data_IF_578821458293
#
_entry.id   IF_578821458293
#
_cell.length_a   1.000
_cell.length_b   1.000
_cell.length_c   1.000
_cell.angle_alpha   90.00
_cell.angle_beta   90.00
_cell.angle_gamma   90.00
#
_symmetry.space_group_name_H-M   'P 1'
#
loop_
_entity.id
_entity.type
_entity.pdbx_description
1 polymer ?
#
# COMPACT_ATOMS: atom_id res chain seq x y z
N UNK A 1 1.95 36.36 -20.99
CA UNK A 1 1.30 35.57 -19.96
C UNK A 1 -0.14 35.98 -20.94
N UNK A 2 -0.85 37.21 -20.78
CA UNK A 2 -2.24 37.12 -21.65
C UNK A 2 -2.42 36.28 -23.07
N UNK A 3 -1.33 36.47 -23.94
CA UNK A 3 -1.78 35.97 -24.90
C UNK A 3 -1.59 34.66 -24.53
N UNK A 4 -1.17 33.81 -23.89
CA UNK A 4 -1.42 32.33 -23.66
C UNK A 4 -2.67 32.22 -22.88
N UNK A 5 -3.43 32.76 -22.20
CA UNK A 5 -4.45 32.54 -21.36
C UNK A 5 -5.17 32.98 -22.73
N UNK A 6 -5.47 33.92 -23.57
CA UNK A 6 -6.30 34.48 -24.43
C UNK A 6 -6.20 33.08 -25.60
N UNK A 7 -5.18 32.21 -26.04
CA UNK A 7 -5.09 30.82 -26.82
C UNK A 7 -5.82 29.42 -26.54
N UNK A 8 -5.41 29.89 -24.85
CA UNK A 8 -5.63 28.33 -24.16
C UNK A 8 -7.82 29.01 -23.44
N UNK A 9 -7.92 29.92 -23.80
CA UNK A 9 -9.53 30.30 -23.96
C UNK A 9 -10.18 30.08 -25.10
N UNK A 10 -9.48 30.14 -26.22
CA UNK A 10 -10.18 29.66 -27.70
C UNK A 10 -10.32 28.24 -28.09
N UNK A 11 -8.94 27.87 -27.93
CA UNK A 11 -8.94 26.39 -27.35
C UNK A 11 -9.50 25.83 -27.03
N UNK A 12 -10.10 26.22 -25.73
CA UNK A 12 -11.01 25.45 -24.97
C UNK A 12 -12.69 25.69 -25.36
N UNK A 13 -13.10 26.89 -25.99
CA UNK A 13 -14.25 27.06 -26.14
C UNK A 13 -14.27 26.59 -27.55
N UNK A 14 -13.28 25.94 -28.10
CA UNK A 14 -13.45 25.17 -29.75
C UNK A 14 -13.71 24.11 -29.09
N UNK A 15 -13.16 23.24 -28.20
CA UNK A 15 -12.91 21.72 -27.79
C UNK A 15 -14.45 21.20 -26.63
N UNK A 16 -14.95 22.36 -26.09
CA UNK A 16 -16.48 22.37 -25.79
C UNK A 16 -17.18 22.82 -26.65
N UNK A 17 -17.53 22.71 -27.69
CA UNK A 17 -18.22 23.41 -29.05
C UNK A 17 -19.04 21.78 -29.84
N UNK A 18 -19.56 22.04 -30.00
CA UNK A 18 -19.96 20.71 -31.19
C UNK A 18 -19.49 21.39 -32.49
N UNK A 19 -19.41 20.04 -33.52
CA UNK A 19 -18.67 20.01 -34.68
C UNK A 19 -19.71 20.56 -35.70
N UNK A 20 -19.06 21.77 -36.37
CA UNK A 20 -19.44 22.36 -37.24
C UNK A 20 -19.02 22.53 -38.29
N UNK A 21 -19.69 22.52 -39.75
CA UNK A 21 -19.53 22.80 -40.86
C UNK A 21 -17.90 23.50 -41.32
N UNK A 22 -17.54 23.58 -42.21
CA UNK A 22 -16.22 24.71 -42.25
C UNK A 22 -15.00 24.76 -42.29
N UNK A 23 -13.78 24.21 -43.32
CA UNK A 23 -12.66 23.70 -42.94
C UNK A 23 -11.97 24.03 -42.31
N UNK A 24 -11.81 25.56 -41.79
CA UNK A 24 -10.80 25.93 -40.80
C UNK A 24 -11.52 25.84 -39.70
N UNK A 25 -12.69 25.78 -39.28
CA UNK A 25 -13.27 24.75 -37.85
C UNK A 25 -12.63 23.57 -37.41
N UNK A 26 -12.98 22.84 -38.61
CA UNK A 26 -12.10 21.39 -38.44
C UNK A 26 -10.85 21.54 -38.08
N UNK A 27 -9.75 21.80 -39.00
CA UNK A 27 -8.97 22.12 -38.64
C UNK A 27 -8.26 22.29 -37.55
N UNK A 28 -9.04 23.17 -37.16
CA UNK A 28 -8.51 23.95 -35.59
C UNK A 28 -8.82 22.87 -34.44
N UNK A 29 -10.49 22.57 -34.54
CA UNK A 29 -11.26 21.21 -33.40
C UNK A 29 -10.40 20.59 -33.54
N UNK A 30 -9.12 19.60 -34.62
CA UNK A 30 -8.70 18.70 -34.88
C UNK A 30 -7.41 18.78 -34.26
N UNK A 31 -6.91 19.67 -34.50
CA UNK A 31 -5.77 20.49 -33.95
C UNK A 31 -6.07 20.16 -32.37
N UNK A 32 -6.90 20.73 -31.50
CA UNK A 32 -7.00 20.81 -30.01
C UNK A 32 -7.52 19.48 -29.90
N UNK A 33 -7.92 18.36 -30.63
CA UNK A 33 -8.33 17.10 -30.01
C UNK A 33 -6.91 16.47 -30.10
N UNK A 34 -6.45 16.73 -31.26
CA UNK A 34 -4.67 16.37 -31.56
C UNK A 34 -3.93 16.53 -30.41
N UNK A 35 -3.80 17.47 -29.68
CA UNK A 35 -2.70 17.87 -28.38
C UNK A 35 -3.52 17.55 -27.70
N UNK A 36 -5.09 17.46 -27.22
CA UNK A 36 -4.84 16.38 -26.03
C UNK A 36 -5.44 15.09 -25.92
N UNK A 37 -5.03 14.35 -27.28
CA UNK A 37 -5.06 12.82 -27.37
C UNK A 37 -3.85 12.81 -27.23
N UNK A 38 -2.71 13.77 -27.87
CA UNK A 38 -1.11 13.20 -27.54
C UNK A 38 -0.86 13.67 -25.91
N UNK A 39 -1.26 14.50 -25.22
CA UNK A 39 -0.78 15.19 -23.70
C UNK A 39 -1.89 13.48 -22.88
N UNK A 40 -2.82 13.07 -23.01
CA UNK A 40 -3.49 11.74 -22.93
C UNK A 40 -2.47 10.44 -22.87
N UNK A 41 -2.20 10.45 -24.13
CA UNK A 41 -1.06 8.93 -25.01
C UNK A 41 0.59 9.04 -24.29
N UNK A 42 0.44 10.34 -23.65
CA UNK A 42 2.06 10.62 -23.44
C UNK A 42 2.01 10.23 -21.88
N UNK A 43 0.54 10.79 -21.35
CA UNK A 43 0.93 10.36 -19.57
C UNK A 43 0.92 8.62 -19.51
N UNK A 44 -0.11 7.67 -20.86
CA UNK A 44 -0.29 6.47 -20.45
C UNK A 44 1.01 5.88 -21.11
N UNK A 45 1.88 6.33 -21.95
CA UNK A 45 3.30 6.21 -22.21
C UNK A 45 4.63 6.44 -21.21
N UNK A 46 4.77 6.99 -20.31
CA UNK A 46 5.20 7.37 -19.09
C UNK A 46 4.86 6.70 -18.24
N UNK A 47 3.50 5.91 -18.18
CA UNK A 47 3.03 5.17 -17.09
C UNK A 47 3.54 3.67 -17.44
N UNK A 48 3.41 3.44 -18.61
CA UNK A 48 3.93 2.38 -19.09
C UNK A 48 5.70 2.07 -19.33
N UNK A 49 6.19 2.63 -19.17
CA UNK A 49 7.92 3.18 -19.67
C UNK A 49 8.32 3.27 -17.68
N UNK A 50 7.59 3.24 -16.87
CA UNK A 50 8.28 3.27 -15.61
C UNK A 50 8.21 1.57 -15.17
N UNK A 51 6.56 1.34 -15.83
CA UNK A 51 6.05 0.33 -15.14
C UNK A 51 6.21 -1.69 -15.95
N UNK A 52 7.37 -1.05 -17.29
CA UNK A 52 8.21 -2.18 -18.06
C UNK A 52 9.36 -1.66 -18.30
N UNK A 53 10.05 -2.24 -17.37
CA UNK A 53 11.85 -2.03 -17.28
C UNK A 53 12.23 -2.74 -18.74
N UNK A 54 11.62 -2.93 -19.49
CA UNK A 54 11.99 -3.39 -21.25
C UNK A 54 12.09 -2.58 -21.83
N UNK A 55 13.29 -1.50 -22.57
CA UNK A 55 13.62 -0.79 -23.51
C UNK A 55 12.90 -1.35 -24.69
N UNK A 56 12.38 -1.82 -25.11
CA UNK A 56 11.63 -2.06 -26.86
C UNK A 56 11.24 -1.21 -27.36
N UNK A 57 11.18 -1.18 -29.09
CA UNK A 57 11.15 -0.42 -29.43
C UNK A 57 9.32 -0.21 -29.67
N UNK A 58 8.93 -1.28 -28.67
CA UNK A 58 7.16 -1.43 -28.96
C UNK A 58 6.48 -0.52 -28.28
N UNK A 59 6.61 0.02 -27.10
CA UNK A 59 5.54 1.09 -26.42
C UNK A 59 5.19 2.18 -27.39
N UNK A 60 6.48 2.87 -28.06
CA UNK A 60 7.04 4.10 -29.11
C UNK A 60 5.55 3.46 -30.11
N UNK A 61 5.37 2.19 -30.20
CA UNK A 61 4.64 2.38 -31.39
C UNK A 61 2.85 2.07 -30.69
N UNK A 62 2.96 1.91 -29.74
CA UNK A 62 1.80 1.64 -28.88
C UNK A 62 1.26 3.18 -28.68
N UNK A 63 2.09 4.42 -28.27
CA UNK A 63 2.04 5.28 -28.08
C UNK A 63 1.02 6.24 -29.57
N UNK A 64 1.82 5.98 -30.09
CA UNK A 64 2.20 6.20 -31.41
C UNK A 64 -0.11 6.30 -31.76
N UNK A 65 -0.24 4.82 -32.00
CA UNK A 65 -1.20 4.03 -32.34
C UNK A 65 -2.37 4.89 -31.10
N UNK A 66 -2.49 5.04 -29.99
CA UNK A 66 -3.15 5.17 -29.10
C UNK A 66 -3.67 6.78 -29.32
N UNK A 67 -2.75 7.90 -29.81
CA UNK A 67 -2.10 9.01 -30.38
C UNK A 67 -3.34 9.25 -31.03
N UNK A 68 -3.48 8.28 -32.08
CA UNK A 68 -4.19 8.55 -33.01
C UNK A 68 -5.23 7.99 -33.22
N UNK A 69 -5.60 7.22 -32.37
CA UNK A 69 -7.07 7.13 -32.23
C UNK A 69 -8.00 7.23 -31.27
N UNK A 70 -7.21 8.29 -30.00
CA UNK A 70 -7.35 9.05 -29.13
C UNK A 70 -8.07 10.56 -29.61
N UNK A 71 -7.33 10.91 -30.99
CA UNK A 71 -7.45 12.01 -31.42
C UNK A 71 -8.91 11.91 -32.29
N UNK A 72 -8.76 10.32 -33.44
CA UNK A 72 -10.18 10.50 -34.07
C UNK A 72 -11.11 10.30 -32.82
N UNK A 73 -11.41 9.92 -31.98
CA UNK A 73 -12.54 9.78 -31.32
C UNK A 73 -12.87 11.01 -30.65
N UNK A 74 -12.11 11.80 -30.30
CA UNK A 74 -11.85 13.22 -29.52
C UNK A 74 -12.87 14.44 -30.43
N UNK A 75 -12.07 13.94 -31.79
CA UNK A 75 -13.07 14.94 -32.95
C UNK A 75 -14.33 14.45 -33.11
N UNK A 76 -14.14 13.09 -33.64
CA UNK A 76 -15.94 12.49 -33.61
C UNK A 76 -16.79 12.83 -32.73
N UNK A 77 -16.66 12.76 -31.38
CA UNK A 77 -17.55 12.17 -30.49
C UNK A 77 -17.53 13.76 -29.11
N UNK A 78 -18.33 14.60 -29.20
CA UNK A 78 -18.60 15.75 -28.23
C UNK A 78 -18.79 14.98 -26.97
N UNK A 79 -19.25 13.96 -26.59
CA UNK A 79 -19.45 13.01 -24.97
C UNK A 79 -18.31 12.46 -24.77
N UNK A 80 -17.38 11.79 -25.50
CA UNK A 80 -16.20 11.30 -25.42
C UNK A 80 -15.05 12.60 -24.82
N UNK A 81 -15.27 13.51 -25.74
CA UNK A 81 -14.13 14.99 -25.28
C UNK A 81 -14.66 15.16 -23.98
N UNK A 82 -15.76 15.38 -23.27
CA UNK A 82 -16.42 15.17 -22.29
C UNK A 82 -15.81 14.32 -21.37
N UNK A 83 -15.94 13.30 -21.25
CA UNK A 83 -16.06 11.59 -20.78
C UNK A 83 -14.29 12.01 -20.30
N UNK A 84 -13.74 12.38 -21.34
CA UNK A 84 -11.71 11.68 -21.37
C UNK A 84 -11.52 12.98 -20.72
N UNK A 85 -12.10 14.43 -20.74
CA UNK A 85 -11.75 15.23 -19.43
C UNK A 85 -11.80 14.83 -18.10
N UNK A 86 -13.53 14.44 -17.58
CA UNK A 86 -13.75 14.29 -16.53
C UNK A 86 -13.17 12.43 -15.43
N UNK A 87 -12.35 11.64 -16.71
CA UNK A 87 -11.65 10.40 -16.37
C UNK A 87 -10.64 11.10 -16.07
N UNK A 88 -9.62 11.87 -16.76
CA UNK A 88 -8.09 12.97 -16.39
C UNK A 88 -8.26 12.95 -15.14
N UNK A 89 -9.50 13.87 -14.83
CA UNK A 89 -9.73 14.98 -13.31
C UNK A 89 -10.12 13.58 -12.51
N UNK A 90 -11.09 12.54 -12.66
CA UNK A 90 -11.22 11.46 -11.50
C UNK A 90 -10.17 10.76 -10.90
N UNK A 91 -9.14 10.16 -11.95
CA UNK A 91 -7.77 9.61 -11.66
C UNK A 91 -6.85 10.40 -10.53
N UNK A 92 -7.14 11.60 -10.49
CA UNK A 92 -6.38 12.34 -9.56
C UNK A 92 -7.34 12.86 -7.78
N UNK A 93 -8.64 11.96 -8.30
CA UNK A 93 -9.93 11.98 -7.17
C UNK A 93 -9.69 10.62 -6.39
N UNK A 94 -10.70 10.24 -5.56
CA UNK A 94 -10.51 9.15 -4.43
C UNK A 94 -10.13 7.89 -5.25
N UNK A 95 -11.03 7.44 -6.29
CA UNK A 95 -11.26 6.41 -6.97
C UNK A 95 -9.29 6.22 -7.17
N UNK A 96 -8.99 6.96 -8.15
CA UNK A 96 -7.71 6.95 -8.54
C UNK A 96 -6.57 7.03 -7.46
N UNK A 97 -6.71 7.33 -5.90
CA UNK A 97 -5.87 7.40 -5.05
C UNK A 97 -6.14 6.43 -4.24
N UNK A 98 -7.52 5.57 -4.11
CA UNK A 98 -7.64 4.50 -3.61
C UNK A 98 -6.61 2.96 -4.25
N UNK A 99 -6.85 3.38 -5.62
CA UNK A 99 -5.89 2.34 -6.75
C UNK A 99 -4.50 2.72 -6.75
N UNK A 100 -4.07 3.96 -6.14
CA UNK A 100 -2.70 4.25 -6.00
C UNK A 100 -1.95 3.88 -4.70
N UNK A 101 -3.06 3.56 -3.06
CA UNK A 101 -2.59 2.80 -2.32
C UNK A 101 -2.72 1.33 -2.21
N UNK A 102 -3.71 1.02 -2.66
CA UNK A 102 -3.71 -0.38 -3.68
C UNK A 102 -2.50 -0.76 -4.10
N UNK A 103 -1.89 -0.43 -5.16
CA UNK A 103 -0.49 -0.66 -5.90
C UNK A 103 0.55 -0.60 -4.87
N UNK A 104 0.69 0.44 -3.59
CA UNK A 104 1.77 0.44 -3.01
C UNK A 104 1.82 -0.55 -1.83
N UNK A 105 0.81 -0.58 -1.67
CA UNK A 105 0.03 -2.06 -0.39
C UNK A 105 0.80 -2.71 -1.40
N UNK A 106 0.57 -3.42 -2.28
CA UNK A 106 0.64 -4.58 -3.28
C UNK A 106 2.46 -4.89 -3.38
N UNK A 107 3.25 -3.48 -3.91
CA UNK A 107 4.52 -3.57 -3.26
C UNK A 107 5.24 -3.91 -2.44
N UNK A 108 4.82 -2.94 -1.63
CA UNK A 108 5.38 -3.84 0.08
C UNK A 108 5.12 -4.32 0.46
N UNK A 109 3.99 -5.47 0.65
CA UNK A 109 3.52 -6.56 0.64
C UNK A 109 4.13 -7.60 0.20
N UNK A 110 4.38 -7.46 -1.21
CA UNK A 110 4.90 -8.81 -1.95
C UNK A 110 6.76 -8.30 -1.67
N UNK A 111 7.34 -7.41 -1.91
CA UNK A 111 8.68 -7.38 -1.73
C UNK A 111 8.95 -8.12 -0.17
N UNK A 112 8.43 -7.27 1.12
CA UNK A 112 8.90 -7.80 2.68
C UNK A 112 8.65 -9.10 2.67
N UNK A 113 7.60 -10.04 2.55
CA UNK A 113 7.27 -11.30 2.34
C UNK A 113 8.22 -12.14 1.35
N UNK A 114 8.91 -11.71 0.41
CA UNK A 114 9.81 -12.22 -0.96
C UNK A 114 11.12 -11.70 -0.01
N UNK A 115 11.33 -11.01 1.10
CA UNK A 115 12.42 -10.65 1.56
C UNK A 115 12.89 -12.07 3.06
N UNK A 116 11.38 -11.79 3.71
CA UNK A 116 11.38 -12.50 5.11
C UNK A 116 11.60 -14.40 4.56
N UNK A 117 11.06 -14.91 3.23
CA UNK A 117 11.06 -16.03 2.79
C UNK A 117 12.66 -16.48 2.39
N UNK A 118 13.14 -15.31 1.92
CA UNK A 118 14.68 -15.42 1.29
C UNK A 118 15.77 -15.68 2.57
N UNK A 119 15.27 -15.05 3.40
CA UNK A 119 15.99 -14.71 4.78
C UNK A 119 15.89 -16.32 5.26
N UNK A 120 14.47 -16.92 5.49
CA UNK A 120 13.76 -17.94 6.03
C UNK A 120 14.99 -19.10 5.59
N UNK A 121 15.04 -19.16 3.89
CA UNK A 121 15.55 -20.11 3.92
C UNK A 121 16.73 -20.33 3.68
N UNK A 122 17.62 -19.10 3.90
CA UNK A 122 19.07 -19.18 4.72
C UNK A 122 19.58 -19.71 5.55
N UNK A 123 18.54 -19.64 6.41
CA UNK A 123 18.26 -19.87 7.91
C UNK A 123 18.38 -21.19 8.06
N UNK A 124 17.07 -21.74 7.38
CA UNK A 124 16.77 -23.44 7.08
C UNK A 124 18.06 -24.18 6.51
N UNK A 125 18.80 -23.71 5.40
CA UNK A 125 19.75 -24.28 4.62
C UNK A 125 21.37 -24.16 5.83
N UNK A 126 21.14 -22.96 6.51
CA UNK A 126 22.04 -22.90 7.60
C UNK A 126 22.13 -24.29 8.60
N UNK A 127 20.78 -24.04 9.61
CA UNK A 127 20.26 -25.42 10.49
C UNK A 127 20.58 -26.65 9.77
N UNK A 128 20.22 -26.87 8.37
CA UNK A 128 20.21 -28.33 7.93
C UNK A 128 21.88 -28.80 7.46
N UNK A 129 22.78 -27.72 7.25
CA UNK A 129 24.14 -27.57 7.08
C UNK A 129 24.62 -28.20 8.35
N UNK A 130 24.55 -27.77 9.65
CA UNK A 130 25.08 -27.84 10.65
C UNK A 130 24.78 -29.25 11.52
N UNK A 131 23.29 -29.36 11.10
CA UNK A 131 22.52 -31.14 11.67
C UNK A 131 23.30 -31.98 10.88
N UNK A 132 23.79 -31.58 9.71
CA UNK A 132 24.60 -32.88 8.63
C UNK A 132 25.86 -33.03 9.26
N UNK A 133 26.63 -31.94 9.53
CA UNK A 133 27.92 -32.02 10.05
C UNK A 133 28.27 -32.33 11.55
N UNK A 134 27.83 -31.52 12.48
CA UNK A 134 27.70 -32.37 13.57
C UNK A 134 27.69 -33.51 14.26
N UNK A 135 26.36 -34.36 13.66
CA UNK A 135 26.09 -35.60 14.18
C UNK A 135 26.99 -36.61 13.85
N UNK A 136 27.37 -36.51 12.45
CA UNK A 136 28.71 -37.28 11.20
C UNK A 136 29.91 -37.12 12.01
N UNK A 137 30.59 -35.81 12.91
CA UNK A 137 31.91 -35.28 13.40
C UNK A 137 31.48 -36.33 15.35
N UNK A 138 30.26 -36.31 15.73
CA UNK A 138 30.42 -36.99 16.91
C UNK A 138 30.43 -38.66 17.01
N UNK A 139 30.00 -39.08 16.12
CA UNK A 139 29.75 -40.38 15.52
C UNK A 139 31.21 -40.77 15.06
N UNK A 140 31.50 -40.26 14.42
CA UNK A 140 33.29 -40.64 14.09
C UNK A 140 33.94 -40.19 15.31
N UNK A 141 34.32 -39.48 15.87
CA UNK A 141 34.26 -39.19 17.18
C UNK A 141 34.47 -40.49 18.28
N UNK A 142 33.03 -40.86 18.64
CA UNK A 142 32.92 -42.12 19.28
C UNK A 142 33.34 -43.59 18.91
N UNK A 143 33.47 -44.07 17.33
CA UNK A 143 34.09 -44.86 17.00
C UNK A 143 35.75 -44.56 16.84
N UNK A 144 35.91 -43.62 16.97
CA UNK A 144 37.21 -43.28 16.73
C UNK A 144 38.00 -43.77 18.26
N UNK A 145 37.31 -43.13 19.52
CA UNK A 145 37.69 -43.15 21.13
C UNK A 145 37.11 -44.60 21.55
N UNK A 146 36.33 -45.34 20.97
CA UNK A 146 36.40 -47.14 21.09
C UNK A 146 37.14 -47.98 20.55
N UNK A 147 37.79 -47.07 19.54
CA UNK A 147 38.73 -47.96 18.56
C UNK A 147 40.03 -47.49 19.62
N UNK A 148 40.45 -46.95 20.02
CA UNK A 148 41.69 -45.85 20.94
C UNK A 148 41.70 -46.69 21.81
N UNK A 149 40.20 -47.23 22.75
CA UNK A 149 40.13 -47.83 24.38
C UNK A 149 40.69 -49.48 24.17
N UNK A 150 40.43 -50.06 22.50
CA UNK A 150 40.25 -51.52 22.33
C UNK A 150 42.12 -51.74 21.95
N UNK A 151 42.51 -50.38 21.08
CA UNK A 151 44.19 -50.64 21.09
C UNK A 151 44.87 -50.48 22.50
N UNK A 152 44.74 -49.79 22.84
CA UNK A 152 44.97 -49.20 24.48
C UNK A 152 44.86 -50.37 25.09
N UNK A 153 43.56 -51.37 25.52
CA UNK A 153 43.85 -52.50 26.43
C UNK A 153 43.97 -53.50 25.60
N UNK A 154 44.43 -53.77 24.41
CA UNK A 154 45.30 -55.06 23.23
C UNK A 154 46.87 -55.31 23.77
N UNK A 155 47.42 -53.78 24.31
CA UNK A 155 48.34 -53.65 25.03
C UNK A 155 48.92 -54.69 25.92
N UNK A 156 50.01 -55.65 25.99
CA UNK A 156 50.17 -56.89 26.39
C UNK A 156 50.31 -56.45 27.51
N UNK A 157 49.63 -56.71 28.94
CA UNK A 157 50.26 -56.41 30.39
C UNK A 157 50.91 -58.44 29.94
N UNK A 158 52.57 -58.31 30.31
CA UNK A 158 53.12 -59.38 29.75
C UNK A 158 52.71 -60.63 30.67
N UNK A 159 52.13 -61.03 29.94
CA UNK A 159 51.69 -62.84 30.34
C UNK A 159 52.79 -64.07 29.86
N UNK A 160 52.81 -64.74 30.88
CA UNK A 160 53.78 -65.63 30.04
C UNK A 160 53.21 -66.42 29.21
N UNK A 161 54.52 -66.81 28.49
CA UNK A 161 54.26 -68.01 26.99
C UNK A 161 53.66 -69.53 27.65
N UNK A 162 52.49 -69.31 27.50
CA UNK A 162 52.12 -70.69 27.00
C UNK A 162 50.20 -70.45 27.47
N UNK A 163 49.38 -70.18 26.29
CA UNK A 163 47.81 -70.72 26.80
C UNK A 163 46.86 -69.45 25.67
N UNK A 164 46.91 -70.30 24.51
CA UNK A 164 45.54 -69.67 23.63
C UNK A 164 45.88 -68.40 23.05
N UNK A 165 46.22 -67.76 22.10
CA UNK A 165 46.49 -66.42 21.54
C UNK A 165 45.13 -66.60 20.85
N UNK A 166 43.85 -65.68 21.68
CA UNK A 166 42.77 -65.17 20.91
C UNK A 166 43.02 -64.03 20.26
N UNK A 167 42.84 -64.35 18.95
CA UNK A 167 43.09 -63.29 17.93
C UNK A 167 41.52 -63.07 17.64
N UNK A 168 41.01 -62.26 18.67
CA UNK A 168 39.68 -61.11 18.39
C UNK A 168 40.16 -60.36 17.61
N UNK A 169 39.59 -60.01 16.57
CA UNK A 169 39.21 -58.88 15.62
C UNK A 169 37.93 -58.68 15.82
N UNK A 170 38.58 -56.65 16.98
CA UNK A 170 37.56 -56.43 16.79
C UNK A 170 36.91 -55.52 15.34
N UNK A 171 35.87 -55.82 15.37
CA UNK A 171 35.02 -55.38 13.92
C UNK A 171 33.72 -54.36 14.73
N UNK A 172 34.27 -53.28 15.26
CA UNK A 172 33.13 -52.19 15.21
C UNK A 172 31.76 -52.35 14.47
N UNK A 173 30.93 -53.00 15.16
CA UNK A 173 29.51 -53.06 14.36
C UNK A 173 28.78 -52.05 15.11
N UNK A 174 28.39 -50.66 14.39
CA UNK A 174 27.62 -49.44 15.04
C UNK A 174 26.73 -49.61 13.69
N UNK A 175 25.44 -49.98 14.01
CA UNK A 175 24.36 -49.93 14.04
C UNK A 175 23.44 -48.78 14.29
N UNK A 176 23.95 -47.57 14.16
CA UNK A 176 22.80 -46.06 14.24
C UNK A 176 22.07 -45.97 12.85
N UNK A 177 21.03 -45.85 12.75
CA UNK A 177 19.70 -46.11 11.54
C UNK A 177 20.52 -44.60 11.00
N UNK A 178 21.89 -44.20 10.62
CA UNK A 178 22.45 -43.02 9.74
C UNK A 178 21.01 -42.85 8.45
N UNK A 179 21.12 -44.15 8.12
CA UNK A 179 20.17 -44.06 6.35
C UNK A 179 18.84 -43.39 6.58
N UNK A 180 18.32 -44.01 7.97
CA UNK A 180 16.92 -43.10 8.51
C UNK A 180 16.77 -41.80 8.73
N UNK A 181 17.66 -41.30 9.86
CA UNK A 181 18.27 -39.91 9.82
C UNK A 181 18.77 -38.82 8.35
N UNK A 182 19.44 -39.67 7.55
CA UNK A 182 19.47 -39.27 6.51
C UNK A 182 18.57 -38.80 5.24
N UNK A 183 17.69 -39.60 5.29
CA UNK A 183 16.49 -40.03 4.53
C UNK A 183 15.67 -39.03 5.30
N UNK A 184 14.83 -38.69 6.24
CA UNK A 184 14.54 -37.90 6.77
C UNK A 184 14.70 -36.08 6.69
N UNK A 185 16.28 -36.04 6.85
CA UNK A 185 16.69 -34.94 6.52
C UNK A 185 16.96 -34.42 4.78
N UNK A 186 16.58 -35.42 3.91
CA UNK A 186 16.99 -35.25 2.80
C UNK A 186 15.13 -35.04 1.97
N UNK A 187 14.26 -35.82 2.85
CA UNK A 187 12.68 -35.59 2.80
C UNK A 187 12.66 -34.41 3.12
N UNK A 188 12.93 -33.88 4.36
CA UNK A 188 12.77 -32.31 4.97
C UNK A 188 13.59 -31.50 3.92
N UNK A 189 14.75 -31.19 3.60
CA UNK A 189 14.93 -30.30 2.37
C UNK A 189 14.20 -30.37 1.12
N UNK A 190 13.76 -31.45 0.34
CA UNK A 190 12.64 -31.58 -0.81
C UNK A 190 11.72 -30.71 -0.33
N UNK A 191 11.04 -30.98 0.86
CA UNK A 191 9.81 -30.49 1.45
C UNK A 191 9.93 -29.03 1.56
N UNK A 192 10.65 -28.86 1.93
CA UNK A 192 11.44 -26.91 2.12
C UNK A 192 11.40 -26.62 1.01
N UNK A 193 12.39 -27.02 -0.44
CA UNK A 193 12.72 -26.83 -1.73
C UNK A 193 11.21 -26.83 -2.30
N UNK A 194 10.11 -27.60 -2.23
CA UNK A 194 9.12 -27.63 -2.67
C UNK A 194 7.97 -26.68 -1.86
N UNK A 195 7.52 -26.07 -0.80
CA UNK A 195 7.26 -24.79 -0.19
C UNK A 195 7.69 -23.47 -0.63
N UNK A 196 9.29 -23.26 -0.69
CA UNK A 196 9.76 -22.64 -1.18
C UNK A 196 9.78 -22.25 -2.49
N UNK A 197 9.58 -23.47 -3.53
CA UNK A 197 9.37 -22.82 -4.71
C UNK A 197 7.61 -22.31 -5.45
N UNK A 198 6.90 -23.30 -4.22
CA UNK A 198 5.23 -22.59 -3.84
C UNK A 198 5.32 -21.52 -4.05
N UNK A 199 6.00 -20.79 -2.34
CA UNK A 199 6.00 -19.62 -1.96
C UNK A 199 6.87 -18.98 -2.99
N UNK A 200 7.73 -19.04 -4.08
CA UNK A 200 8.92 -18.12 -4.80
C UNK A 200 7.78 -17.63 -6.02
N UNK A 201 7.01 -18.77 -6.28
CA UNK A 201 5.82 -18.86 -7.55
C UNK A 201 4.63 -17.73 -6.93
N UNK A 202 4.35 -18.06 -5.91
CA UNK A 202 3.04 -16.98 -5.07
C UNK A 202 3.78 -15.31 -4.92
N UNK A 203 4.93 -15.33 -4.82
CA UNK A 203 5.30 -13.96 -4.21
C UNK A 203 6.38 -13.30 -5.73
N UNK A 204 6.59 -14.07 -6.63
CA UNK A 204 6.91 -13.43 -8.16
C UNK A 204 5.70 -13.35 -9.16
N UNK A 205 5.02 -14.31 -9.01
CA UNK A 205 4.42 -14.38 -10.59
C UNK A 205 2.82 -13.81 -9.80
N UNK A 206 2.33 -14.04 -8.76
CA UNK A 206 1.03 -13.90 -8.13
C UNK A 206 1.21 -12.20 -8.27
N UNK A 207 1.98 -11.35 -7.66
CA UNK A 207 2.42 -10.13 -7.60
C UNK A 207 2.59 -9.22 -9.31
N UNK A 208 3.52 -9.85 -9.64
CA UNK A 208 3.33 -9.30 -11.32
C UNK A 208 2.29 -9.63 -11.85
N UNK A 209 1.68 -11.01 -11.57
CA UNK A 209 -0.15 -10.99 -12.06
C UNK A 209 -1.00 -9.44 -11.70
N UNK A 210 -0.99 -9.68 -9.84
CA UNK A 210 -1.75 -8.06 -9.48
C UNK A 210 -1.04 -6.94 -10.01
N UNK A 211 -0.03 -6.13 -10.45
CA UNK A 211 0.68 -5.86 -10.38
C UNK A 211 0.28 -4.96 -11.85
N UNK A 212 -0.21 -5.52 -13.02
CA UNK A 212 -0.74 -5.29 -14.22
C UNK A 212 -2.19 -5.87 -13.82
N UNK A 213 -2.81 -6.24 -13.41
CA UNK A 213 -4.32 -6.48 -13.58
C UNK A 213 -4.75 -5.63 -12.63
N UNK A 214 -4.41 -5.25 -11.31
CA UNK A 214 -5.09 -4.24 -10.29
C UNK A 214 -4.99 -2.92 -10.72
N UNK A 215 -3.75 -1.85 -11.71
CA UNK A 215 -4.30 -0.47 -12.41
C UNK A 215 -5.17 -1.17 -13.36
N UNK A 216 -5.51 -2.35 -14.25
CA UNK A 216 -6.48 -2.33 -15.21
C UNK A 216 -8.45 -2.24 -14.15
N UNK A 217 -7.87 -3.06 -13.38
CA UNK A 217 -9.22 -2.97 -12.02
C UNK A 217 -9.57 -1.36 -11.97
N UNK A 218 -8.59 -1.31 -11.51
CA UNK A 218 -8.73 0.60 -11.04
C UNK A 218 -8.91 1.61 -12.00
N UNK A 219 -8.55 1.37 -13.11
CA UNK A 219 -8.96 2.24 -14.51
C UNK A 219 -10.49 1.70 -14.52
N UNK A 220 -10.79 0.61 -14.88
CA UNK A 220 -12.02 0.31 -14.52
C UNK A 220 -12.92 0.72 -13.72
N UNK A 221 -12.77 0.88 -12.95
CA UNK A 221 -13.73 1.65 -11.58
C UNK A 221 -13.76 3.04 -12.08
N UNK A 222 -12.79 3.96 -12.14
CA UNK A 222 -12.61 4.96 -12.44
C UNK A 222 -13.26 5.30 -13.45
N UNK A 223 -12.89 4.53 -14.57
CA UNK A 223 -14.06 4.66 -15.90
C UNK A 223 -15.89 4.55 -15.71
N UNK A 224 -16.10 3.92 -14.83
CA UNK A 224 -17.22 3.76 -14.24
C UNK A 224 -17.78 4.64 -13.63
N UNK A 225 -16.97 4.67 -12.41
CA UNK A 225 -17.14 6.16 -11.64
C UNK A 225 -17.44 7.25 -12.78
N UNK A 226 -16.85 7.42 -13.83
CA UNK A 226 -17.18 8.88 -14.61
C UNK A 226 -18.30 8.64 -15.54
N UNK A 227 -18.50 7.29 -16.03
CA UNK A 227 -20.00 7.58 -16.57
C UNK A 227 -21.20 7.33 -15.24
N UNK A 228 -21.23 6.62 -13.90
CA UNK A 228 -21.86 7.04 -13.46
C UNK A 228 -22.18 8.75 -13.00
N UNK A 229 -21.41 9.39 -13.05
CA UNK A 229 -20.76 10.78 -12.67
C UNK A 229 -21.73 11.73 -13.61
N UNK A 230 -21.63 11.16 -14.76
CA UNK A 230 -22.08 11.99 -15.93
C UNK A 230 -23.53 12.09 -16.34
N UNK A 231 -24.34 10.40 -16.03
CA UNK A 231 -25.36 9.85 -16.12
C UNK A 231 -26.01 11.05 -14.80
N UNK A 232 -25.74 10.96 -13.86
CA UNK A 232 -26.43 11.64 -12.33
C UNK A 232 -26.17 13.34 -12.54
N UNK A 233 -25.18 13.61 -13.46
CA UNK A 233 -25.19 15.28 -13.52
C UNK A 233 -26.05 15.75 -14.56
N UNK A 234 -26.14 15.09 -15.95
CA UNK A 234 -27.52 15.27 -16.95
C UNK A 234 -28.74 14.15 -16.86
N UNK A 235 -28.66 13.94 -15.89
CA UNK A 235 -30.10 13.25 -15.57
C UNK A 235 -30.65 13.82 -14.72
N UNK A 236 -32.22 13.25 -14.44
CA UNK A 236 -33.16 13.93 -13.76
C UNK A 236 -33.07 14.64 -12.26
N UNK A 237 -31.93 14.40 -11.79
CA UNK A 237 -31.53 14.87 -10.32
C UNK A 237 -30.86 15.77 -10.32
N UNK A 238 -30.18 16.47 -11.63
CA UNK A 238 -28.92 17.33 -11.99
C UNK A 238 -29.47 18.38 -10.76
N UNK A 239 -30.15 19.00 -10.49
CA UNK A 239 -30.81 20.23 -10.12
C UNK A 239 -30.96 19.76 -7.99
N UNK A 240 -30.63 18.81 -7.86
CA UNK A 240 -30.19 18.68 -6.17
C UNK A 240 -28.63 18.17 -6.14
N UNK A 241 -28.21 17.70 -7.25
CA UNK A 241 -27.01 16.69 -7.21
C UNK A 241 -25.46 17.77 -7.53
N UNK A 242 -24.49 18.28 -6.15
CA UNK A 242 -23.85 18.51 -6.43
C UNK A 242 -23.54 20.10 -6.38
N UNK A 243 -24.81 20.58 -6.51
CA UNK A 243 -25.21 22.04 -6.38
C UNK A 243 -25.04 22.69 -5.45
N UNK A 244 -23.37 23.38 -5.16
CA UNK A 244 -23.26 24.24 -3.83
C UNK A 244 -22.21 25.07 -4.24
N UNK A 245 -21.98 25.20 -5.92
CA UNK A 245 -20.86 26.26 -6.54
C UNK A 245 -21.70 27.13 -6.96
N UNK A 246 -20.90 28.47 -7.02
CA UNK A 246 -21.77 29.71 -7.97
C UNK A 246 -20.89 29.60 -8.88
N UNK A 247 -21.56 29.39 -10.00
CA UNK A 247 -20.25 30.10 -11.31
C UNK A 247 -20.72 31.24 -11.68
N UNK A 248 -19.07 31.33 -12.85
CA UNK A 248 -19.36 32.87 -13.82
C UNK A 248 -20.89 32.93 -14.41
N UNK A 249 -21.35 32.06 -14.77
CA UNK A 249 -22.79 32.18 -15.35
C UNK A 249 -24.00 32.81 -13.96
N UNK A 250 -24.10 32.01 -13.32
CA UNK A 250 -24.61 32.31 -12.09
C UNK A 250 -24.63 33.45 -11.57
N UNK A 251 -23.73 33.95 -11.70
CA UNK A 251 -23.22 35.75 -11.49
C UNK A 251 -23.99 36.57 -12.42
N UNK A 252 -23.75 36.31 -13.72
CA UNK A 252 -24.29 36.97 -14.78
C UNK A 252 -25.93 36.72 -15.10
N UNK A 253 -26.11 35.85 -14.58
CA UNK A 253 -27.81 35.30 -14.46
C UNK A 253 -28.29 36.43 -13.64
N UNK A 254 -27.81 36.68 -12.45
CA UNK A 254 -28.29 37.08 -11.03
C UNK A 254 -28.46 38.53 -11.81
N UNK A 255 -27.27 39.27 -12.10
CA UNK A 255 -27.27 40.39 -12.75
C UNK A 255 -28.12 40.66 -13.56
N UNK A 256 -28.47 39.87 -14.40
CA UNK A 256 -29.96 40.16 -15.08
C UNK A 256 -30.96 40.54 -14.62
N UNK A 257 -31.15 39.36 -13.39
CA UNK A 257 -32.35 39.12 -12.76
C UNK A 257 -32.48 40.77 -12.15
N UNK A 258 -31.71 41.26 -11.63
CA UNK A 258 -31.30 42.85 -11.08
C UNK A 258 -31.43 43.63 -11.69
N UNK A 259 -31.26 43.48 -13.12
CA UNK A 259 -31.81 44.34 -14.27
C UNK A 259 -32.65 44.85 -14.78
N UNK A 260 -33.17 43.38 -14.67
CA UNK A 260 -35.07 43.42 -14.39
C UNK A 260 -36.09 43.99 -13.20
N UNK A 261 -35.06 44.55 -12.34
CA UNK A 261 -35.90 44.87 -10.97
C UNK A 261 -36.51 43.26 -10.05
N UNK A 262 -35.88 42.13 -10.54
CA UNK A 262 -36.24 41.16 -10.00
C UNK A 262 -35.38 40.90 -8.11
N UNK A 263 -36.04 39.92 -7.74
CA UNK A 263 -35.35 39.86 -6.11
C UNK A 263 -33.50 39.66 -6.69
N UNK A 264 -32.75 40.45 -6.51
CA UNK A 264 -30.98 39.79 -6.57
C UNK A 264 -30.89 39.07 -5.13
N UNK A 265 -29.88 37.98 -5.46
CA UNK A 265 -29.25 36.91 -4.21
C UNK A 265 -27.89 37.78 -3.92
N UNK A 266 -26.94 38.32 -4.93
CA UNK A 266 -25.79 38.21 -4.40
C UNK A 266 -25.64 39.91 -3.98
N UNK A 267 -24.89 39.74 -3.13
CA UNK A 267 -23.42 38.94 -2.18
C UNK A 267 -24.34 37.72 -1.20
N UNK A 268 -23.66 36.97 -1.21
CA UNK A 268 -23.58 36.01 -0.15
C UNK A 268 -23.79 36.05 1.21
N UNK A 269 -24.24 36.36 2.47
CA UNK A 269 -24.53 36.37 3.48
C UNK A 269 -23.39 35.39 4.39
N UNK A 270 -22.72 35.96 5.45
CA UNK A 270 -21.61 35.13 6.05
C UNK A 270 -21.94 33.88 6.30
N UNK A 271 -23.16 33.41 6.83
CA UNK A 271 -23.64 32.31 7.01
C UNK A 271 -23.74 31.40 5.67
N UNK A 272 -24.33 31.79 4.35
CA UNK A 272 -24.23 31.74 3.33
C UNK A 272 -23.08 31.12 2.52
N UNK A 273 -22.06 32.01 2.58
CA UNK A 273 -20.67 31.95 2.76
C UNK A 273 -19.79 30.47 3.13
N UNK A 274 -20.58 29.31 3.68
CA UNK A 274 -20.39 28.14 4.59
C UNK A 274 -21.00 27.62 3.74
N UNK A 275 -21.49 27.32 3.17
CA UNK A 275 -22.24 26.41 2.37
C UNK A 275 -21.95 26.63 0.90
N UNK A 276 -22.07 27.54 0.36
CA UNK A 276 -22.07 28.39 -1.11
C UNK A 276 -20.41 28.82 -1.46
N UNK A 277 -19.70 27.98 -2.78
CA UNK A 277 -18.68 28.95 -2.98
C UNK A 277 -18.73 29.25 -4.25
N UNK A 278 -17.96 30.38 -4.86
CA UNK A 278 -17.68 31.09 -6.12
C UNK A 278 -16.61 30.17 -6.52
N UNK A 279 -16.91 30.04 -8.06
CA UNK A 279 -15.59 28.93 -8.29
C UNK A 279 -14.89 29.86 -9.93
N UNK A 280 -13.39 29.33 -10.21
CA UNK A 280 -12.54 28.71 -9.46
C UNK A 280 -12.46 29.44 -8.42
N UNK A 281 -11.81 28.61 -7.06
CA UNK A 281 -11.12 29.50 -6.02
C UNK A 281 -10.45 28.73 -5.16
N UNK A 282 -9.15 28.74 -4.49
CA UNK A 282 -8.64 28.05 -3.51
C UNK A 282 -9.14 28.09 -2.39
N UNK A 283 -10.08 28.83 -2.07
CA UNK A 283 -11.15 29.19 -0.92
C UNK A 283 -12.06 27.91 -0.56
N UNK A 284 -11.69 26.88 0.18
CA UNK A 284 -12.49 25.80 -0.08
C UNK A 284 -13.52 25.15 1.26
N UNK A 285 -15.02 25.24 0.65
CA UNK A 285 -16.06 25.39 1.98
C UNK A 285 -15.68 24.08 3.27
N UNK A 286 -16.18 24.67 4.45
CA UNK A 286 -15.85 23.89 5.45
C UNK A 286 -15.86 22.04 5.31
N UNK A 287 -17.08 22.04 4.34
CA UNK A 287 -17.09 20.54 4.48
C UNK A 287 -16.53 19.73 3.15
N UNK A 288 -15.69 20.87 2.40
CA UNK A 288 -14.72 20.37 1.39
C UNK A 288 -13.51 20.14 1.88
N UNK A 289 -13.15 21.24 3.13
CA UNK A 289 -11.80 20.83 3.75
C UNK A 289 -12.07 19.43 4.88
N UNK A 290 -13.10 19.45 5.28
CA UNK A 290 -13.19 18.14 5.96
C UNK A 290 -12.70 16.82 5.30
N UNK A 291 -13.54 16.99 3.69
CA UNK A 291 -13.39 15.85 2.85
C UNK A 291 -11.41 15.96 2.63
N UNK A 292 -10.72 17.00 2.38
CA UNK A 292 -9.61 16.92 2.20
C UNK A 292 -8.66 16.55 3.20
N UNK A 293 -8.84 16.75 4.31
CA UNK A 293 -8.28 16.10 5.73
C UNK A 293 -8.39 14.52 5.83
N UNK A 294 -9.71 14.21 5.74
CA UNK A 294 -10.06 12.64 5.96
C UNK A 294 -9.67 12.24 4.42
N UNK A 295 -9.40 12.93 3.26
CA UNK A 295 -8.77 12.50 2.35
C UNK A 295 -6.99 11.75 2.69
N UNK A 296 -6.36 12.16 3.62
CA UNK A 296 -5.40 11.83 4.26
C UNK A 296 -5.31 10.69 5.17
N UNK A 297 -6.37 10.51 5.64
CA UNK A 297 -6.35 9.67 6.85
C UNK A 297 -6.02 8.29 6.49
N UNK A 298 -7.01 7.59 5.13
CA UNK A 298 -6.42 6.17 4.58
C UNK A 298 -4.87 5.90 4.00
N UNK A 299 -3.59 7.57 3.81
CA UNK A 299 -3.07 7.44 3.08
C UNK A 299 -1.40 6.91 4.31
N UNK A 300 -1.78 7.87 5.58
CA UNK A 300 -1.86 7.60 7.02
C UNK A 300 -1.56 6.42 7.02
N UNK A 301 -3.05 5.90 7.61
CA UNK A 301 -3.38 4.44 8.01
C UNK A 301 -2.38 3.44 7.45
N UNK A 302 -2.08 3.53 5.90
CA UNK A 302 -1.64 2.90 4.94
C UNK A 302 0.11 2.99 4.98
N UNK A 303 0.44 4.10 5.14
CA UNK A 303 1.80 4.29 5.83
C UNK A 303 2.46 3.54 6.40
N UNK A 304 1.09 3.91 7.72
CA UNK A 304 1.69 2.78 9.51
C UNK A 304 1.99 1.11 8.59
N UNK A 305 1.10 0.81 7.76
CA UNK A 305 1.03 -0.57 8.04
C UNK A 305 2.02 -0.91 6.91
N UNK A 306 2.13 0.35 5.85
CA UNK A 306 3.98 -0.26 5.30
C UNK A 306 4.63 -0.31 5.96
N UNK A 307 5.14 0.75 7.29
CA UNK A 307 6.27 0.72 8.06
C UNK A 307 6.10 -0.55 8.84
N UNK A 308 4.94 -1.05 9.42
CA UNK A 308 5.10 -2.01 10.22
C UNK A 308 5.35 -3.37 9.64
N UNK A 309 5.61 -3.85 8.45
CA UNK A 309 5.57 -4.70 7.22
C UNK A 309 7.05 -4.39 7.30
N UNK A 310 7.47 -3.08 7.28
CA UNK A 310 9.12 -3.36 7.20
C UNK A 310 10.09 -3.04 8.10
N UNK A 311 8.85 -3.17 9.78
CA UNK A 311 9.77 -3.37 10.73
C UNK A 311 9.66 -5.01 11.00
N UNK A 312 8.85 -5.45 10.63
CA UNK A 312 8.56 -6.93 10.90
C UNK A 312 9.84 -7.73 9.98
N UNK A 313 9.85 -7.13 8.55
CA UNK A 313 11.15 -7.87 8.16
C UNK A 313 12.41 -7.36 8.13
N UNK A 314 12.87 -5.84 9.03
CA UNK A 314 14.11 -6.19 10.00
C UNK A 314 14.51 -6.14 10.70
N UNK A 315 12.80 -6.82 11.87
CA UNK A 315 13.10 -7.14 12.70
C UNK A 315 13.58 -8.92 12.56
N UNK A 316 13.34 -9.73 11.82
CA UNK A 316 13.26 -10.90 11.17
C UNK A 316 15.09 -11.15 11.40
N UNK A 317 15.49 -10.20 9.91
CA UNK A 317 16.72 -9.84 9.46
C UNK A 317 18.03 -9.80 11.08
N UNK A 318 17.15 -9.05 11.78
CA UNK A 318 18.05 -8.69 13.12
C UNK A 318 18.10 -9.52 13.64
N UNK A 319 17.01 -10.66 14.07
CA UNK A 319 16.78 -11.78 14.80
C UNK A 319 18.22 -12.51 14.23
N UNK A 320 18.16 -12.86 12.95
CA UNK A 320 19.10 -13.83 12.33
C UNK A 320 20.49 -13.28 12.51
N UNK A 321 20.86 -12.28 12.38
CA UNK A 321 22.35 -11.75 12.67
C UNK A 321 22.50 -11.72 13.82
N UNK A 322 21.72 -11.77 15.31
CA UNK A 322 21.99 -11.69 16.44
C UNK A 322 22.02 -13.48 16.72
N UNK A 323 21.07 -14.50 16.34
CA UNK A 323 21.34 -15.56 16.66
C UNK A 323 22.59 -16.01 16.53
N UNK A 324 23.31 -15.19 14.57
CA UNK A 324 24.72 -16.00 13.83
C UNK A 324 26.24 -15.31 14.97
N UNK A 325 25.80 -14.02 15.74
CA UNK A 325 26.29 -13.53 16.59
C UNK A 325 26.90 -14.74 18.00
N UNK A 326 25.37 -15.16 18.33
CA UNK A 326 25.85 -16.12 19.39
C UNK A 326 26.58 -17.17 19.49
N UNK A 327 25.70 -17.87 18.03
CA UNK A 327 26.55 -19.31 17.31
C UNK A 327 28.13 -19.18 17.18
N UNK A 328 28.52 -18.01 16.99
CA UNK A 328 29.91 -17.58 16.68
C UNK A 328 30.71 -17.55 17.84
N UNK A 329 30.31 -17.02 19.38
CA UNK A 329 30.61 -17.25 20.72
C UNK A 329 30.56 -18.07 21.51
N UNK A 330 30.05 -19.08 21.11
CA UNK A 330 29.88 -20.53 21.73
C UNK A 330 31.62 -21.27 21.91
N UNK A 331 32.17 -21.40 22.90
CA UNK A 331 33.27 -22.19 22.77
C UNK A 331 32.99 -23.58 22.45
N UNK A 332 34.80 -24.11 21.68
CA UNK A 332 34.52 -25.39 21.48
C UNK A 332 34.65 -26.52 22.67
N UNK A 333 33.74 -27.18 22.42
CA UNK A 333 33.79 -28.61 23.48
C UNK A 333 34.77 -29.14 23.68
N UNK A 334 35.61 -29.03 24.19
CA UNK A 334 37.17 -29.85 24.73
C UNK A 334 36.50 -31.17 25.69
N UNK A 335 36.40 -32.23 25.16
CA UNK A 335 36.32 -33.38 25.84
C UNK A 335 37.92 -34.22 26.49
N UNK A 336 37.55 -34.20 27.21
CA UNK A 336 38.99 -35.05 28.12
C UNK A 336 38.65 -36.39 28.21
N UNK A 337 39.10 -37.08 27.72
CA UNK A 337 39.02 -38.67 28.13
C UNK A 337 40.28 -39.15 28.95
N UNK A 338 40.19 -39.23 30.20
CA UNK A 338 41.44 -40.01 30.97
C UNK A 338 41.35 -41.69 31.19
N UNK A 339 41.68 -42.39 30.61
CA UNK A 339 41.94 -43.62 31.24
C UNK A 339 43.04 -44.17 32.16
N UNK A 340 42.98 -44.31 33.32
CA UNK A 340 43.08 -45.20 34.34
C UNK A 340 43.55 -46.72 34.42
N UNK A 341 45.07 -47.06 34.41
CA UNK A 341 44.89 -48.76 34.34
C UNK A 341 45.51 -49.29 35.84
N UNK A 342 44.95 -49.57 36.08
CA UNK A 342 45.49 -50.22 37.91
C UNK A 342 46.51 -51.42 37.58
N UNK A 343 47.17 -51.63 37.43
CA UNK A 343 48.15 -52.75 37.07
C UNK A 343 48.64 -53.23 38.68
N UNK A 344 47.97 -54.68 38.88
CA UNK A 344 48.23 -55.09 40.37
C UNK A 344 49.25 -56.19 40.32
N UNK A 345 50.58 -56.21 39.63
CA UNK A 345 51.13 -56.76 40.01
C UNK A 345 51.41 -57.96 41.80
N UNK A 346 51.15 -59.21 40.93
CA UNK A 346 51.63 -60.25 41.83
C UNK A 346 53.14 -60.41 42.04
N UNK A 347 53.95 -59.09 42.74
CA UNK A 347 55.05 -59.87 43.24
C UNK A 347 55.09 -59.45 44.91
N UNK A 348 55.61 -59.87 45.24
CA UNK A 348 55.89 -59.67 46.27
C UNK A 348 57.16 -59.10 46.70
N UNK A 349 57.47 -57.33 47.45
CA UNK A 349 58.44 -56.54 47.47
C UNK A 349 58.92 -55.42 46.75
N UNK A 350 58.25 -54.47 47.21
CA UNK A 350 58.21 -52.87 47.12
C UNK A 350 57.13 -52.51 46.28
N UNK A 351 56.21 -51.73 46.71
CA UNK A 351 55.08 -51.10 46.33
C UNK A 351 55.39 -49.85 45.59
N UNK A 352 55.88 -49.85 44.10
CA UNK A 352 55.71 -48.77 43.14
C UNK A 352 54.79 -48.79 41.94
N UNK A 353 53.56 -48.45 42.63
CA UNK A 353 52.48 -47.93 42.03
C UNK A 353 52.42 -47.40 40.80
N UNK A 354 52.66 -47.44 39.57
CA UNK A 354 52.61 -46.80 38.36
C UNK A 354 51.90 -46.45 38.33
N UNK A 355 50.99 -45.21 38.30
CA UNK A 355 50.01 -45.08 37.81
C UNK A 355 50.19 -44.34 36.46
N UNK A 356 49.98 -44.93 35.06
CA UNK A 356 49.89 -44.33 33.58
C UNK A 356 48.69 -43.26 33.79
N UNK A 357 48.75 -42.37 33.44
CA UNK A 357 47.46 -41.27 33.57
C UNK A 357 48.12 -40.83 31.50
N UNK A 358 47.36 -41.36 30.99
CA UNK A 358 47.18 -40.37 29.59
C UNK A 358 46.04 -39.79 29.37
N UNK A 359 46.16 -38.41 29.35
CA UNK A 359 45.35 -37.25 28.71
C UNK A 359 44.98 -36.53 27.36
N UNK A 360 44.46 -37.22 26.66
CA UNK A 360 44.14 -36.84 25.31
C UNK A 360 43.29 -35.49 25.18
N UNK A 361 43.32 -34.70 25.02
CA UNK A 361 42.31 -33.01 24.98
C UNK A 361 42.45 -32.89 23.32
N UNK A 362 40.65 -32.96 23.40
CA UNK A 362 40.57 -33.27 21.71
C UNK A 362 39.32 -32.00 21.78
N UNK A 363 39.63 -30.94 20.57
CA UNK A 363 38.34 -29.68 20.65
C UNK A 363 37.86 -30.23 19.39
N UNK A 364 36.66 -30.29 20.09
CA UNK A 364 35.22 -30.52 19.22
C UNK A 364 34.39 -28.85 18.97
N UNK A 365 35.09 -28.40 18.05
CA UNK A 365 34.04 -27.09 17.46
C UNK A 365 32.65 -27.27 17.59
N UNK A 366 31.19 -26.38 17.90
CA UNK A 366 30.46 -27.06 18.06
C UNK A 366 29.60 -26.30 17.06
N UNK A 367 30.33 -25.61 16.64
CA UNK A 367 29.51 -24.88 15.08
C UNK A 367 30.66 -24.87 13.58
N UNK A 368 30.55 -25.15 13.08
CA UNK A 368 31.46 -24.77 11.93
C UNK A 368 31.19 -23.30 11.00
N UNK A 369 32.33 -22.96 11.10
CA UNK A 369 32.17 -21.60 10.47
C UNK A 369 31.17 -21.38 8.75
N UNK A 370 31.52 -22.57 8.06
CA UNK A 370 31.09 -23.14 6.68
C UNK A 370 29.43 -23.19 6.36
N UNK A 371 28.77 -23.06 7.47
CA UNK A 371 27.31 -23.29 7.84
C UNK A 371 26.76 -22.08 8.29
N UNK A 372 27.40 -20.77 8.41
CA UNK A 372 26.76 -19.46 8.88
C UNK A 372 25.42 -18.82 8.11
N UNK A 373 23.94 -18.82 8.15
CA UNK A 373 23.33 -18.01 7.52
C UNK A 373 23.79 -16.30 7.20
N UNK A 374 23.86 -15.83 6.06
CA UNK A 374 23.88 -14.56 5.53
C UNK A 374 22.41 -13.59 5.22
N UNK A 375 22.11 -13.40 5.55
CA UNK A 375 20.64 -12.64 5.42
C UNK A 375 20.99 -11.35 4.76
N UNK A 376 19.87 -11.00 3.51
CA UNK A 376 20.15 -9.93 2.77
C UNK A 376 18.47 -8.92 3.31
N UNK A 377 18.80 -7.71 3.15
CA UNK A 377 17.85 -6.82 3.11
C UNK A 377 17.67 -5.75 1.69
N UNK A 378 16.52 -6.25 1.02
CA UNK A 378 16.29 -5.50 -0.09
C UNK A 378 15.45 -4.03 -0.13
N UNK A 379 16.08 -3.09 0.69
CA UNK A 379 15.75 -1.72 1.13
C UNK A 379 15.59 -0.86 0.23
N UNK A 380 16.48 -0.84 -0.46
CA UNK A 380 16.56 0.36 -1.20
C UNK A 380 15.19 0.72 -2.63
N UNK A 381 15.38 -0.40 -3.33
CA UNK A 381 14.26 -0.16 -4.61
C UNK A 381 13.08 -0.07 -4.33
N UNK A 382 12.72 -0.59 -3.24
CA UNK A 382 11.28 -0.70 -2.43
C UNK A 382 10.63 0.77 -2.13
N UNK A 383 11.76 1.35 -1.60
CA UNK A 383 11.66 2.62 -1.12
C UNK A 383 11.67 4.19 -2.04
N UNK A 384 11.89 3.82 -2.62
CA UNK A 384 12.00 4.46 -4.13
C UNK A 384 10.71 4.66 -4.73
N UNK A 385 10.26 3.09 -5.04
CA UNK A 385 8.98 3.31 -5.71
C UNK A 385 7.84 3.67 -5.02
N UNK A 386 7.66 3.20 -3.21
CA UNK A 386 6.95 3.90 -2.13
C UNK A 386 7.09 5.60 -2.35
N UNK A 387 8.43 6.03 -2.40
CA UNK A 387 8.64 7.71 -2.27
C UNK A 387 7.66 8.14 -3.34
N UNK A 388 7.60 7.44 -4.45
CA UNK A 388 7.13 8.17 -5.77
C UNK A 388 5.59 7.89 -5.49
N UNK A 389 4.65 6.90 -5.76
CA UNK A 389 3.34 6.17 -5.08
C UNK A 389 2.76 7.45 -3.95
N UNK A 390 3.86 7.73 -2.47
CA UNK A 390 3.73 8.91 -1.62
C UNK A 390 3.17 10.35 -1.88
N UNK A 391 4.11 10.50 -2.90
CA UNK A 391 4.69 12.03 -3.54
C UNK A 391 3.20 12.34 -4.29
N UNK A 392 2.71 11.53 -4.91
CA UNK A 392 1.94 11.48 -5.60
C UNK A 392 0.04 11.70 -4.73
N UNK A 393 0.51 10.64 -4.07
CA UNK A 393 -1.10 10.76 -2.99
C UNK A 393 -1.20 12.16 -2.11
N UNK A 394 0.28 12.58 -2.19
CA UNK A 394 0.02 13.86 -1.01
C UNK A 394 -0.53 15.43 -2.24
N UNK A 395 0.13 15.04 -3.23
CA UNK A 395 -0.19 15.53 -4.68
C UNK A 395 -1.46 15.65 -5.04
N UNK A 396 -2.45 14.64 -5.17
CA UNK A 396 -3.73 14.18 -5.82
C UNK A 396 -4.48 14.49 -3.92
N UNK A 397 -4.34 14.45 -3.15
CA UNK A 397 -4.41 15.02 -1.91
C UNK A 397 -5.43 16.00 -1.69
N UNK A 398 -4.10 17.08 -1.80
CA UNK A 398 -3.83 18.36 -1.53
C UNK A 398 -4.83 19.36 -2.67
N UNK A 399 -4.61 18.53 -4.13
CA UNK A 399 -5.07 19.10 -5.19
C UNK A 399 -6.68 19.05 -5.35
N UNK A 400 -6.74 17.52 -4.74
CA UNK A 400 -8.43 16.98 -4.48
C UNK A 400 -9.57 18.15 -4.48
N UNK A 401 -9.61 19.05 -3.80
CA UNK A 401 -10.49 20.28 -4.12
C UNK A 401 -11.16 21.41 -5.16
N UNK A 402 -9.40 21.22 -5.96
CA UNK A 402 -9.36 21.89 -7.17
C UNK A 402 -9.85 21.38 -8.35
N UNK A 403 -9.02 19.95 -8.23
CA UNK A 403 -9.98 18.66 -9.15
C UNK A 403 -11.60 18.28 -9.26
N UNK A 404 -12.27 18.70 -8.25
CA UNK A 404 -13.39 18.43 -7.80
C UNK A 404 -14.31 19.68 -8.55
N UNK A 405 -13.80 21.30 -8.28
CA UNK A 405 -14.31 22.24 -9.13
C UNK A 405 -13.73 22.17 -10.68
N UNK A 406 -12.58 21.70 -10.91
CA UNK A 406 -12.46 21.46 -12.16
C UNK A 406 -13.52 20.50 -13.08
N UNK A 407 -14.00 19.61 -12.33
CA UNK A 407 -14.85 18.24 -12.92
C UNK A 407 -16.46 18.91 -12.94
N UNK A 408 -16.57 19.94 -11.86
CA UNK A 408 -17.74 20.76 -12.44
C UNK A 408 -18.02 21.38 -13.25
N UNK A 409 -17.18 22.56 -13.52
CA UNK A 409 -16.39 23.59 -14.48
C UNK A 409 -16.19 22.74 -16.04
N UNK A 410 -15.71 21.95 -16.18
CA UNK A 410 -16.02 21.02 -17.34
C UNK A 410 -17.24 20.75 -17.72
N UNK A 411 -18.27 20.05 -16.35
CA UNK A 411 -19.38 19.44 -16.85
C UNK A 411 -20.27 20.45 -17.02
N UNK A 412 -20.27 22.28 -16.29
CA UNK A 412 -21.30 22.86 -16.96
C UNK A 412 -20.75 23.12 -18.29
N UNK A 413 -19.73 23.57 -18.91
CA UNK A 413 -19.38 23.79 -19.87
C UNK A 413 -19.63 23.11 -21.54
N UNK A 414 -19.65 21.59 -21.16
CA UNK A 414 -20.23 20.44 -21.55
C UNK A 414 -21.78 20.44 -22.23
N UNK A 415 -22.66 21.17 -20.73
CA UNK A 415 -23.88 20.93 -20.53
C UNK A 415 -24.88 22.49 -20.05
N UNK A 416 -24.71 23.24 -21.16
CA UNK A 416 -25.31 24.46 -20.85
C UNK A 416 -26.80 24.86 -20.38
N UNK A 417 -27.62 23.66 -20.97
CA UNK A 417 -29.15 23.69 -20.62
C UNK A 417 -29.28 23.19 -19.15
N UNK A 418 -28.24 22.30 -18.84
CA UNK A 418 -28.73 21.67 -17.57
C UNK A 418 -27.93 22.22 -16.58
N UNK A 419 -26.47 23.32 -17.01
CA UNK A 419 -26.56 24.51 -16.33
C UNK A 419 -27.68 25.37 -15.61
N UNK A 420 -27.81 26.13 -16.86
CA UNK A 420 -29.01 27.02 -16.55
C UNK A 420 -30.49 26.53 -15.71
N UNK A 421 -30.58 25.01 -15.72
CA UNK A 421 -31.54 24.74 -14.85
C UNK A 421 -31.36 24.34 -13.54
N UNK A 422 -29.98 23.82 -13.31
CA UNK A 422 -29.76 24.14 -11.89
C UNK A 422 -29.24 25.54 -10.93
N UNK A 423 -28.61 26.43 -11.99
CA UNK A 423 -28.81 28.13 -11.79
C UNK A 423 -29.93 28.23 -11.08
N UNK A 424 -31.48 28.07 -11.96
CA UNK A 424 -32.34 28.78 -12.02
C UNK A 424 -33.36 28.13 -10.63
N UNK A 425 -32.81 26.53 -10.25
CA UNK A 425 -33.40 25.68 -9.21
C UNK A 425 -32.56 26.52 -8.11
N UNK A 426 -31.47 26.64 -7.86
CA UNK A 426 -30.29 27.13 -6.69
C UNK A 426 -30.82 28.66 -6.76
N UNK A 427 -30.88 29.44 -7.10
CA UNK A 427 -31.30 30.56 -7.28
C UNK A 427 -33.16 30.68 -6.35
N UNK A 428 -33.57 30.07 -6.92
CA UNK A 428 -35.09 30.41 -6.05
C UNK A 428 -34.90 29.27 -4.95
N UNK A 429 -33.98 28.63 -4.52
CA UNK A 429 -34.25 27.98 -3.54
C UNK A 429 -33.57 28.40 -2.16
N UNK A 430 -32.70 29.20 -2.75
CA UNK A 430 -31.90 30.29 -1.58
C UNK A 430 -32.69 31.58 -1.55
N UNK A 431 -33.41 32.60 -2.34
CA UNK A 431 -34.48 33.17 -2.47
C UNK A 431 -35.35 32.89 -1.35
N UNK A 432 -36.01 31.54 -1.57
CA UNK A 432 -37.06 30.91 -0.50
C UNK A 432 -36.82 30.81 1.11
N UNK A 433 -35.18 30.07 0.86
CA UNK A 433 -34.51 30.16 2.28
C UNK A 433 -34.13 31.86 3.01
N UNK A 434 -33.96 32.77 2.35
CA UNK A 434 -34.06 34.24 3.21
C UNK A 434 -35.23 34.50 3.22
N UNK A 435 -36.50 34.28 2.68
CA UNK A 435 -38.10 34.56 2.98
C UNK A 435 -38.59 34.12 3.98
N UNK A 436 -38.34 32.78 3.94
CA UNK A 436 -38.53 31.73 5.27
C UNK A 436 -37.62 32.39 6.92
N UNK A 437 -35.99 32.71 6.49
CA UNK A 437 -35.74 33.34 7.49
C UNK A 437 -36.20 34.44 8.01
N UNK A 438 -36.52 35.51 7.16
CA UNK A 438 -36.98 36.77 7.78
C UNK A 438 -38.37 36.52 8.31
N UNK A 439 -39.17 36.01 7.97
CA UNK A 439 -40.42 35.34 8.31
C UNK A 439 -40.44 35.20 10.08
N UNK A 440 -39.21 34.05 9.85
CA UNK A 440 -39.10 33.77 11.56
C UNK A 440 -38.53 34.44 12.44
N UNK A 441 -37.75 35.39 11.70
CA UNK A 441 -37.18 36.41 12.67
C UNK A 441 -38.12 37.38 13.12
N UNK A 442 -38.73 37.81 12.11
CA UNK A 442 -40.01 38.47 12.50
C UNK A 442 -41.08 38.67 13.18
N UNK A 443 -41.49 36.92 13.11
CA UNK A 443 -42.38 35.99 14.07
C UNK A 443 -41.71 36.18 16.01
N UNK A 444 -40.28 36.43 15.73
CA UNK A 444 -39.58 35.75 16.98
C UNK A 444 -39.35 37.46 17.23
N UNK A 445 -39.02 38.52 16.62
CA UNK A 445 -38.70 39.76 17.28
C UNK A 445 -40.36 40.68 17.63
N UNK A 446 -41.51 39.79 16.89
CA UNK A 446 -42.79 40.43 17.58
C UNK A 446 -43.27 39.42 18.95
N UNK A 447 -42.80 38.03 18.96
CA UNK A 447 -42.95 37.57 19.96
C UNK A 447 -42.24 37.93 21.33
N UNK A 448 -40.74 38.36 20.87
CA UNK A 448 -40.10 38.83 22.00
C UNK A 448 -41.10 40.54 22.52
N UNK A 449 -41.27 41.26 21.39
CA UNK A 449 -41.78 42.29 21.98
C UNK A 449 -43.08 42.25 22.71
N UNK A 450 -43.98 41.48 22.32
CA UNK A 450 -45.50 40.73 22.76
C UNK A 450 -44.84 40.15 24.39
N UNK A 451 -43.86 39.25 24.92
CA UNK A 451 -43.31 39.14 26.16
C UNK A 451 -43.01 40.24 27.07
N UNK A 452 -41.98 41.27 26.44
CA UNK A 452 -41.44 42.12 27.04
C UNK A 452 -42.69 43.47 27.61
N UNK A 453 -44.34 43.44 26.68
CA UNK A 453 -44.83 44.46 27.36
C UNK A 453 -46.19 43.52 28.27
N UNK A 454 -45.86 42.28 27.97
CA UNK A 454 -46.69 41.63 28.74
C UNK A 454 -46.16 40.53 29.74
N UNK A 455 -45.24 40.53 30.06
CA UNK A 455 -44.26 39.25 31.47
C UNK A 455 -45.32 38.76 31.74
N UNK A 456 -46.71 38.95 32.24
CA UNK A 456 -47.88 37.98 32.81
C UNK A 456 -47.89 36.73 32.12
N UNK A 457 -47.92 36.83 30.27
CA UNK A 457 -47.84 35.70 29.38
C UNK A 457 -47.10 34.59 29.59
N UNK A 458 -45.44 35.13 29.59
CA UNK A 458 -44.46 34.54 30.01
C UNK A 458 -44.67 33.31 30.99
N UNK A 459 -45.19 34.38 32.21
CA UNK A 459 -45.05 33.48 33.29
C UNK A 459 -46.02 32.06 33.43
N UNK A 460 -47.72 32.78 32.40
CA UNK A 460 -48.47 31.36 32.51
C UNK A 460 -47.60 30.74 31.72
N UNK A 461 -46.72 31.27 30.48
CA UNK A 461 -46.41 29.76 29.62
C UNK A 461 -45.37 28.97 30.36
N UNK A 462 -44.86 29.28 30.96
CA UNK A 462 -43.72 28.89 31.63
C UNK A 462 -44.29 28.07 33.04
N UNK A 463 -45.17 28.38 33.84
CA UNK A 463 -46.20 27.64 34.73
C UNK A 463 -46.95 26.02 33.93
N UNK A 464 -47.33 26.80 32.83
CA UNK A 464 -47.94 25.62 32.14
C UNK A 464 -47.17 24.68 31.44
N UNK A 465 -46.09 24.65 31.26
CA UNK A 465 -44.73 23.95 30.74
C UNK A 465 -44.71 23.24 32.14
N UNK A 466 -44.10 23.76 32.99
CA UNK A 466 -43.77 22.91 33.88
C UNK A 466 -44.90 22.15 34.85
N UNK A 467 -46.15 22.22 34.50
CA UNK A 467 -47.30 21.41 34.92
C UNK A 467 -46.96 20.10 33.88
N UNK A 468 -47.13 20.44 32.23
CA UNK A 468 -46.98 19.37 31.66
C UNK A 468 -45.54 18.74 31.78
N UNK A 469 -44.46 19.20 32.15
CA UNK A 469 -43.44 18.20 32.22
C UNK A 469 -43.70 17.27 33.74
N UNK A 470 -44.28 18.04 34.49
CA UNK A 470 -44.53 16.95 36.01
C UNK A 470 -45.40 15.74 35.59
N UNK A 471 -46.19 16.18 34.62
CA UNK A 471 -46.93 14.94 33.70
C UNK A 471 -46.36 13.84 33.14
N UNK A 472 -45.45 14.24 32.26
CA UNK A 472 -44.26 13.36 31.83
C UNK A 472 -43.59 12.33 33.04
N UNK A 473 -43.07 12.67 34.23
CA UNK A 473 -42.50 12.24 35.10
C UNK A 473 -43.28 11.08 36.14
N UNK A 474 -44.59 11.24 36.18
CA UNK A 474 -45.43 10.29 36.64
C UNK A 474 -46.16 9.20 35.86
#
# INVERSE_FOLDING_TARGET
MQAFISITQSAWEIFISERKPGWKYQMQLFAVCSAVGFLSSFLFFLSMHFSLAHHSLGPLLIFGFIWILLSIMLFSFKHLRCFSVLFLLSCGLKNGRDALITAGTGVVVASNIQNIFHNLKVLVDSITCHLKHEQFALIKYYVEAIKWIYEAAKLPAELPKDIVVLNHEFTPFYSISDDALKKELNDTEQEIQRIANQISFMLTILPYLGQKVLPVFGVFLVFFGTGLFIKKFVGCHSTKFKNTYITKRFIAFDEHQKKQQRPCLLPLNRKEKKDYVTIPSFVFTRKDRKKILCSFLPVIIHFCIWLLFAAVDFLFYWLIISVNKYLLEIPDLDIQLSLFQNKNEKSYIILTKERIARTDSFKIPLFKHNCIPHPELALSTTWIQLGVIIFFLIIFGIFSGLLTQFKILVSTSFYPDTEMKRICYLHAKLLKKRAKLQEKTGKHLFARTVNFWFPILQAREAVRKKEMSAVELT
#
